data_IF_210260736587
#
_entry.id   IF_210260736587
#
_cell.length_a   1.000
_cell.length_b   1.000
_cell.length_c   1.000
_cell.angle_alpha   90.00
_cell.angle_beta   90.00
_cell.angle_gamma   90.00
#
_symmetry.space_group_name_H-M   'P 1'
#
loop_
_entity.id
_entity.type
_entity.pdbx_description
1 polymer ?
#
# COMPACT_ATOMS: atom_id res chain seq x y z
N UNK A 1 -4.77 -17.68 -4.36
CA UNK A 1 -4.24 -16.80 -4.52
C UNK A 1 -4.74 -15.97 -3.57
N UNK A 2 -3.44 -14.91 -3.09
CA UNK A 2 -3.86 -13.91 -2.06
C UNK A 2 -3.56 -12.24 -2.02
N UNK A 3 -4.74 -11.90 -2.37
CA UNK A 3 -4.97 -10.40 -3.00
C UNK A 3 -3.96 -9.41 -2.64
N UNK A 4 -3.02 -8.81 -2.80
CA UNK A 4 -2.14 -7.90 -2.05
C UNK A 4 -2.54 -6.71 -3.34
N UNK A 5 -3.65 -5.54 -2.37
CA UNK A 5 -3.35 -3.79 -2.53
C UNK A 5 -2.04 -3.08 -2.29
N UNK A 6 -1.07 -2.74 -2.67
CA UNK A 6 0.28 -1.92 -2.80
C UNK A 6 0.16 -0.60 -3.14
N UNK A 7 -0.24 -0.04 -2.15
CA UNK A 7 -1.03 1.61 -2.53
C UNK A 7 0.61 2.47 -1.83
N UNK A 8 0.72 3.13 -3.79
CA UNK A 8 1.59 4.15 -3.98
C UNK A 8 0.90 5.59 -3.81
N UNK A 9 1.96 6.53 -3.53
CA UNK A 9 1.27 8.16 -4.01
C UNK A 9 2.42 9.00 -4.20
N UNK A 10 2.23 10.36 -4.66
CA UNK A 10 3.37 10.88 -5.11
C UNK A 10 4.43 10.96 -4.01
N UNK A 11 5.68 10.81 -4.26
CA UNK A 11 7.08 11.55 -3.03
C UNK A 11 6.90 10.29 -2.69
N UNK A 12 6.73 9.00 -2.47
CA UNK A 12 6.55 7.99 -2.00
C UNK A 12 8.24 7.70 -2.04
N UNK A 13 8.49 7.22 -1.15
CA UNK A 13 10.35 6.46 -0.65
C UNK A 13 10.60 5.14 -1.76
N UNK A 14 11.48 5.29 -2.50
CA UNK A 14 12.03 4.37 -3.29
C UNK A 14 12.47 2.46 -2.66
N UNK A 15 12.89 2.94 -1.87
CA UNK A 15 13.03 1.77 -0.52
C UNK A 15 11.74 1.00 -0.34
N UNK A 16 10.50 2.12 0.03
CA UNK A 16 9.15 1.51 0.76
C UNK A 16 9.22 0.42 -0.56
N UNK A 17 9.28 0.50 -1.91
CA UNK A 17 8.80 -0.66 -3.11
C UNK A 17 9.45 -2.10 -2.94
N UNK A 18 10.67 -2.05 -1.83
CA UNK A 18 11.33 -3.22 -2.04
C UNK A 18 10.53 -4.55 -1.14
N UNK A 19 9.75 -4.21 -0.63
CA UNK A 19 8.50 -4.96 0.07
C UNK A 19 7.58 -5.97 -0.95
N UNK A 20 8.07 -5.29 -2.00
CA UNK A 20 7.42 -6.20 -3.20
C UNK A 20 8.57 -7.20 -4.02
N UNK A 21 9.63 -7.20 -3.52
CA UNK A 21 10.50 -8.60 -3.84
C UNK A 21 10.42 -9.42 -2.71
N UNK A 22 9.60 -9.66 -1.78
CA UNK A 22 9.41 -10.61 -0.76
C UNK A 22 8.16 -11.40 -1.94
N UNK A 23 7.13 -10.87 -2.18
CA UNK A 23 5.57 -11.30 -2.60
C UNK A 23 6.55 -11.75 -4.03
N UNK A 24 7.43 -11.46 -4.91
CA UNK A 24 8.12 -11.59 -6.33
C UNK A 24 8.97 -13.34 -5.73
N UNK A 25 9.86 -13.27 -5.04
CA UNK A 25 10.52 -14.08 -4.50
C UNK A 25 9.21 -15.73 -4.07
N UNK A 26 8.44 -15.30 -3.07
CA UNK A 26 7.32 -16.10 -3.14
C UNK A 26 6.63 -16.50 -4.02
N UNK A 27 6.07 -15.94 -5.29
CA UNK A 27 5.72 -16.53 -5.95
C UNK A 27 6.16 -17.62 -7.62
N UNK A 28 7.85 -17.24 -6.85
CA UNK A 28 8.50 -17.69 -7.62
C UNK A 28 9.01 -19.35 -7.07
N UNK A 29 9.08 -19.13 -5.52
CA UNK A 29 8.51 -20.91 -4.89
C UNK A 29 7.47 -21.23 -4.95
N UNK A 30 6.61 -20.92 -4.99
CA UNK A 30 5.11 -20.96 -5.19
C UNK A 30 4.31 -20.55 -6.16
N UNK A 31 4.34 -20.39 -7.22
CA UNK A 31 3.60 -19.70 -8.76
C UNK A 31 2.14 -19.34 -8.08
N UNK A 32 1.82 -18.17 -7.97
CA UNK A 32 0.08 -18.04 -7.81
C UNK A 32 -0.32 -17.58 -6.27
N UNK A 33 0.83 -17.67 -5.35
CA UNK A 33 0.72 -17.40 -4.30
C UNK A 33 0.24 -16.34 -3.86
N UNK A 34 0.51 -15.26 -4.42
CA UNK A 34 0.35 -13.62 -4.46
C UNK A 34 -0.14 -12.91 -5.71
N UNK A 35 -1.39 -12.32 -5.67
CA UNK A 35 -1.26 -11.26 -6.24
C UNK A 35 -1.32 -9.95 -6.07
N UNK A 36 -0.04 -8.82 -6.74
CA UNK A 36 0.33 -7.92 -6.24
C UNK A 36 -0.51 -6.68 -7.51
N UNK A 37 -1.20 -5.88 -6.47
CA UNK A 37 -1.61 -5.06 -7.64
C UNK A 37 -1.61 -3.43 -6.80
N UNK A 38 -0.45 -2.79 -8.02
CA UNK A 38 0.04 -1.42 -7.16
C UNK A 38 -0.94 -0.01 -7.92
N UNK A 39 -1.52 0.59 -6.65
CA UNK A 39 -2.85 1.37 -6.75
C UNK A 39 -2.07 2.71 -6.40
N UNK A 40 -2.67 3.36 -6.69
CA UNK A 40 -2.86 5.30 -6.25
C UNK A 40 -4.41 5.43 -6.65
N UNK A 41 -4.41 6.87 -5.83
CA UNK A 41 -5.49 7.38 -5.81
C UNK A 41 -6.56 7.97 -7.84
N UNK A 42 -5.89 7.96 -8.44
CA UNK A 42 -6.15 8.18 -9.76
C UNK A 42 -5.43 6.87 -10.94
N UNK A 43 -4.50 6.04 -10.34
CA UNK A 43 -3.97 5.43 -11.33
C UNK A 43 -3.06 6.14 -11.88
N UNK A 44 -2.41 5.70 -13.12
CA UNK A 44 -1.05 5.66 -13.85
C UNK A 44 0.21 5.97 -13.22
N UNK A 45 1.05 6.91 -13.99
CA UNK A 45 2.38 6.80 -14.13
C UNK A 45 2.40 8.10 -12.02
N UNK A 46 2.92 7.30 -11.12
CA UNK A 46 3.39 7.96 -9.79
C UNK A 46 4.97 7.96 -9.79
N UNK A 47 5.16 9.44 -9.57
CA UNK A 47 6.75 9.89 -9.48
C UNK A 47 7.12 9.24 -8.24
N UNK A 48 8.10 8.79 -7.92
CA UNK A 48 9.40 8.14 -6.72
C UNK A 48 9.59 9.44 -6.12
N UNK A 49 10.29 9.27 -5.13
CA UNK A 49 11.48 10.32 -4.35
C UNK A 49 12.75 10.52 -4.99
N UNK A 50 13.16 9.89 -6.00
CA UNK A 50 14.17 9.47 -6.83
C UNK A 50 13.96 9.78 -8.31
N UNK A 51 12.75 10.03 -8.46
CA UNK A 51 12.29 10.67 -10.11
C UNK A 51 11.54 9.73 -10.83
N UNK A 52 12.29 8.25 -10.69
CA UNK A 52 11.44 7.45 -11.52
C UNK A 52 9.60 7.32 -11.34
N UNK A 53 9.01 6.93 -12.32
CA UNK A 53 7.53 6.61 -11.94
C UNK A 53 7.48 4.92 -12.31
N UNK A 54 6.00 5.08 -10.95
CA UNK A 54 5.65 3.67 -11.43
C UNK A 54 4.78 3.85 -12.16
N UNK A 55 4.03 2.90 -13.12
CA UNK A 55 2.89 2.76 -13.04
C UNK A 55 1.97 2.01 -12.23
N UNK A 56 0.78 2.53 -12.16
CA UNK A 56 -0.37 2.02 -10.98
C UNK A 56 -1.88 1.86 -11.54
N UNK A 57 -2.93 1.37 -11.23
CA UNK A 57 -3.93 0.98 -11.46
C UNK A 57 -4.74 1.90 -10.19
N UNK A 58 -6.22 2.85 -10.86
CA UNK A 58 -6.70 3.30 -9.76
C UNK A 58 -7.48 2.44 -8.62
N UNK A 59 -7.71 3.68 -7.82
CA UNK A 59 -8.41 2.72 -6.49
C UNK A 59 -10.11 2.04 -6.91
N UNK A 60 -10.43 0.77 -6.84
CA UNK A 60 -11.70 0.51 -7.01
C UNK A 60 -12.21 -0.25 -5.39
N UNK A 61 -13.12 -0.90 -5.67
CA UNK A 61 -13.97 -1.60 -5.11
C UNK A 61 -13.35 -2.73 -4.60
N UNK A 62 -12.78 -3.42 -5.25
CA UNK A 62 -11.79 -4.88 -5.50
C UNK A 62 -11.14 -5.30 -3.88
N UNK A 63 -12.18 -6.36 -3.54
CA UNK A 63 -11.49 -6.63 -1.72
C UNK A 63 -10.14 -6.85 -1.91
N UNK A 64 -9.11 -6.62 -1.09
CA UNK A 64 -7.93 -7.44 -0.59
C UNK A 64 -7.75 -7.80 0.11
N UNK A 65 -7.14 -9.48 0.47
CA UNK A 65 -6.77 -10.03 1.34
C UNK A 65 -5.74 -8.83 2.21
N UNK A 66 -4.88 -8.23 1.93
CA UNK A 66 -4.26 -7.33 2.73
C UNK A 66 -3.61 -6.37 1.51
N UNK A 67 -4.05 -5.06 2.85
CA UNK A 67 -3.44 -3.39 1.80
C UNK A 67 -1.98 -2.92 2.68
N UNK A 68 -1.06 -2.54 2.03
CA UNK A 68 -0.09 -2.05 1.92
C UNK A 68 0.33 -0.45 2.08
N UNK A 69 0.10 0.01 2.71
CA UNK A 69 0.40 1.78 2.33
C UNK A 69 2.29 1.93 2.68
N UNK A 70 2.65 2.22 1.06
CA UNK A 70 3.64 2.93 1.35
C UNK A 70 3.91 4.01 1.67
N UNK A 71 5.12 4.05 2.43
CA UNK A 71 5.65 5.07 3.33
C UNK A 71 6.52 6.38 2.29
N UNK A 72 6.72 7.38 2.88
CA UNK A 72 7.28 8.73 2.36
C UNK A 72 8.59 8.76 3.13
N UNK A 73 9.07 9.76 2.60
CA UNK A 73 10.29 10.37 3.49
C UNK A 73 10.05 11.60 4.48
N UNK A 74 8.47 11.76 4.36
CA UNK A 74 8.30 13.02 5.31
C UNK A 74 7.26 12.61 6.07
N UNK A 75 6.75 11.15 6.43
CA UNK A 75 5.94 10.05 7.39
C UNK A 75 4.50 11.31 6.28
N UNK A 76 4.11 11.34 5.68
CA UNK A 76 2.78 11.68 4.80
C UNK A 76 1.51 10.97 5.58
N UNK A 77 0.65 11.77 5.40
CA UNK A 77 -0.64 11.27 5.27
C UNK A 77 -0.48 10.59 4.02
N UNK A 78 -0.05 11.15 2.87
CA UNK A 78 -0.56 11.34 1.72
C UNK A 78 -1.73 12.08 1.39
N UNK A 79 -2.04 12.39 0.10
CA UNK A 79 -3.39 12.32 -0.06
C UNK A 79 -4.41 12.06 0.22
N UNK A 80 -5.58 12.77 0.26
CA UNK A 80 -7.08 12.71 0.79
C UNK A 80 -7.93 11.69 0.26
N UNK A 81 -8.10 11.19 -0.93
CA UNK A 81 -8.06 9.88 -1.09
C UNK A 81 -7.06 8.62 -0.85
N UNK A 82 -6.07 8.93 -0.50
CA UNK A 82 -5.24 8.41 0.28
C UNK A 82 -5.91 7.40 1.63
N UNK A 83 -5.75 8.82 2.60
CA UNK A 83 -6.52 8.57 3.69
C UNK A 83 -7.75 7.79 3.84
N UNK A 84 -8.54 8.39 2.90
CA UNK A 84 -10.43 7.75 2.75
C UNK A 84 -10.12 6.24 2.05
N UNK A 85 -9.27 5.74 1.42
CA UNK A 85 -8.89 4.34 0.95
C UNK A 85 -8.45 3.55 2.22
N UNK A 86 -7.36 4.29 3.04
CA UNK A 86 -7.18 3.56 4.16
C UNK A 86 -8.20 3.39 5.28
N UNK A 87 -9.11 4.02 5.02
CA UNK A 87 -10.28 3.77 5.98
C UNK A 87 -11.16 2.80 5.78
N UNK A 88 -11.51 2.77 4.13
CA UNK A 88 -12.05 1.96 3.38
C UNK A 88 -11.44 0.22 3.90
N UNK A 89 -10.17 -0.16 3.45
CA UNK A 89 -9.46 -0.88 3.32
C UNK A 89 -9.70 -1.89 5.20
N UNK A 90 -9.52 -0.59 6.17
CA UNK A 90 -9.43 -0.91 7.30
C UNK A 90 -10.79 -1.75 7.92
N UNK A 91 -11.80 -1.73 7.01
CA UNK A 91 -13.34 -2.56 7.38
C UNK A 91 -13.18 -3.35 6.14
N UNK A 92 -12.47 -3.45 5.08
CA UNK A 92 -12.51 -4.31 4.03
C UNK A 92 -11.66 -5.58 3.79
N UNK A 93 -10.47 -5.10 4.59
CA UNK A 93 -9.43 -5.88 3.79
C UNK A 93 -9.43 -7.17 5.81
N UNK A 94 -8.38 -8.03 5.44
CA UNK A 94 -8.41 -8.68 6.82
C UNK A 94 -6.96 -8.47 7.18
N UNK A 95 -6.36 -7.57 6.47
CA UNK A 95 -4.92 -7.21 7.10
C UNK A 95 -4.71 -5.71 6.53
N UNK A 96 -3.85 -4.70 6.89
CA UNK A 96 -4.15 -3.30 6.91
C UNK A 96 -2.32 -3.13 7.41
N UNK A 97 -1.24 -2.65 6.79
CA UNK A 97 0.41 -2.48 7.23
C UNK A 97 0.82 -1.74 6.04
N UNK A 98 1.62 -0.90 6.83
CA UNK A 98 2.32 0.23 6.67
C UNK A 98 3.99 -0.09 6.31
N UNK A 99 4.36 0.36 5.31
CA UNK A 99 6.10 -0.03 5.53
C UNK A 99 6.85 1.22 5.88
N UNK A 100 6.49 2.27 6.52
CA UNK A 100 7.18 3.32 7.45
C UNK A 100 6.15 3.65 8.38
N UNK A 101 6.39 4.41 9.96
CA UNK A 101 5.94 5.06 10.83
C UNK A 101 4.62 5.53 10.57
N UNK A 102 3.57 5.46 11.34
CA UNK A 102 2.07 6.51 10.90
C UNK A 102 2.12 7.83 11.73
N UNK A 103 1.62 8.16 10.20
CA UNK A 103 1.75 10.44 10.79
C UNK A 103 0.90 10.13 12.18
N UNK A 104 0.80 11.39 12.78
CA UNK A 104 0.02 11.53 13.88
C UNK A 104 -1.43 11.93 13.34
N UNK A 105 -2.01 12.64 12.55
CA UNK A 105 -3.38 12.14 11.94
C UNK A 105 -3.78 10.92 11.83
N UNK A 106 -3.35 10.05 11.85
CA UNK A 106 -3.63 8.30 11.44
C UNK A 106 -3.92 7.61 13.01
N UNK A 107 -3.47 8.23 13.96
CA UNK A 107 -3.45 8.13 15.34
C UNK A 107 -5.08 7.88 16.52
N UNK A 108 -6.29 8.47 15.60
CA UNK A 108 -7.44 7.92 15.85
C UNK A 108 -7.89 6.68 15.74
N UNK A 109 -9.04 6.34 16.73
CA UNK A 109 -8.83 4.99 16.98
C UNK A 109 -9.77 4.03 16.10
N UNK A 110 -9.01 3.66 14.86
CA UNK A 110 -9.04 2.86 13.47
C UNK A 110 -8.24 1.57 13.75
N UNK A 111 -6.82 1.85 13.98
CA UNK A 111 -5.95 1.02 14.04
C UNK A 111 -5.73 0.33 15.85
N UNK A 112 -6.76 -1.04 15.44
CA UNK A 112 -6.60 -2.11 16.33
C UNK A 112 -4.99 -2.41 16.08
N UNK A 113 -3.69 -2.44 16.98
CA UNK A 113 -3.08 -3.18 16.35
C UNK A 113 -3.20 -4.92 16.69
N UNK A 114 -3.46 -5.56 15.59
CA UNK A 114 -3.74 -6.77 15.50
C UNK A 114 -2.21 -7.28 15.69
N UNK A 115 -1.30 -7.39 16.52
CA UNK A 115 -0.40 -8.13 17.39
C UNK A 115 -1.23 -9.13 18.02
N UNK A 116 -1.51 -10.20 17.68
CA UNK A 116 -1.74 -11.93 18.68
C UNK A 116 -2.12 -12.89 17.58
#
# INVERSE_FOLDING_TARGET
MHRIGFVIFPGVQMMSLAALSAFELANLALPGAYDVSLLSESGGPVKTSVGPAIETTPFDDTPYDTVIFAGDLKGSAGPDGVTQFVQHSARTARRVLRSAPAPSSWRRPAFSTAAR
#
